data_IF_278705455620
#
_entry.id   IF_278705455620
#
_cell.length_a   1.000
_cell.length_b   1.000
_cell.length_c   1.000
_cell.angle_alpha   90.00
_cell.angle_beta   90.00
_cell.angle_gamma   90.00
#
_symmetry.space_group_name_H-M   'P 1'
#
loop_
_entity.id
_entity.type
_entity.pdbx_description
1 polymer ?
#
# COMPACT_ATOMS: atom_id res chain seq x y z
N UNK A 1 -80.03 -18.88 55.56
CA UNK A 1 -78.45 -19.42 55.31
C UNK A 1 -78.85 -18.82 53.59
N UNK A 2 -77.92 -17.92 52.58
CA UNK A 2 -76.90 -17.18 52.85
C UNK A 2 -77.00 -16.52 51.91
N UNK A 3 -76.36 -15.27 52.75
CA UNK A 3 -75.12 -14.15 51.57
C UNK A 3 -74.63 -14.66 50.69
N UNK A 4 -74.23 -13.89 49.02
CA UNK A 4 -72.90 -13.67 48.52
C UNK A 4 -73.70 -13.65 47.55
N UNK A 5 -73.10 -12.85 46.03
CA UNK A 5 -72.16 -11.61 46.32
C UNK A 5 -72.29 -10.85 44.72
N UNK A 6 -72.09 -10.06 44.83
CA UNK A 6 -71.74 -9.14 43.49
C UNK A 6 -70.04 -9.65 43.16
N UNK A 7 -70.17 -9.21 41.66
CA UNK A 7 -68.49 -9.25 41.03
C UNK A 7 -68.93 -9.57 39.51
N UNK A 8 -68.82 -7.80 39.16
CA UNK A 8 -68.43 -7.65 37.47
C UNK A 8 -66.99 -7.65 37.46
N UNK A 9 -67.28 -9.04 36.50
CA UNK A 9 -65.74 -9.14 35.85
C UNK A 9 -65.33 -8.05 34.74
N UNK A 10 -64.26 -7.08 35.35
CA UNK A 10 -64.01 -6.35 34.09
C UNK A 10 -62.08 -6.93 33.69
N UNK A 11 -62.53 -7.15 32.28
CA UNK A 11 -60.91 -8.05 31.83
C UNK A 11 -60.37 -6.73 31.32
N UNK A 12 -59.40 -6.61 32.48
CA UNK A 12 -57.87 -6.04 32.47
C UNK A 12 -57.16 -7.50 31.54
N UNK A 13 -57.38 -6.66 30.31
CA UNK A 13 -55.40 -7.52 29.74
C UNK A 13 -54.87 -6.62 29.96
N UNK A 14 -53.59 -6.67 31.22
CA UNK A 14 -52.45 -6.31 30.87
C UNK A 14 -51.50 -6.90 29.77
N UNK A 15 -51.46 -5.50 28.84
CA UNK A 15 -49.97 -5.79 27.57
C UNK A 15 -49.01 -6.15 28.42
N UNK A 16 -48.65 -7.42 28.58
CA UNK A 16 -47.07 -7.44 28.67
C UNK A 16 -46.16 -7.19 27.98
N UNK A 17 -45.81 -5.94 27.94
CA UNK A 17 -44.26 -5.48 26.96
C UNK A 17 -42.93 -5.81 27.49
N UNK A 18 -42.85 -6.60 27.10
CA UNK A 18 -41.56 -7.62 26.98
C UNK A 18 -40.68 -6.29 26.56
N UNK A 19 -40.11 -5.52 27.57
CA UNK A 19 -38.35 -5.02 27.00
C UNK A 19 -37.63 -6.30 26.40
N UNK A 20 -37.74 -6.28 24.98
CA UNK A 20 -36.43 -6.32 24.66
C UNK A 20 -35.03 -5.95 25.26
N UNK A 21 -34.26 -6.75 26.19
CA UNK A 21 -33.27 -5.81 26.50
C UNK A 21 -32.21 -5.59 24.88
N UNK A 22 -31.65 -4.39 24.56
CA UNK A 22 -31.37 -4.40 23.33
C UNK A 22 -29.81 -5.54 23.46
N UNK A 23 -29.19 -6.27 22.47
CA UNK A 23 -29.01 -7.77 22.52
C UNK A 23 -27.36 -7.62 23.29
N UNK A 24 -27.00 -7.79 23.82
CA UNK A 24 -25.71 -7.44 24.29
C UNK A 24 -24.77 -7.77 23.21
N UNK A 25 -24.13 -6.95 22.95
CA UNK A 25 -22.83 -6.31 22.10
C UNK A 25 -22.23 -8.04 21.88
N UNK A 26 -21.75 -8.70 21.16
CA UNK A 26 -21.15 -10.20 21.67
C UNK A 26 -20.03 -9.98 21.63
N UNK A 27 -19.19 -10.64 22.34
CA UNK A 27 -17.61 -10.75 23.25
C UNK A 27 -16.81 -10.33 22.26
N UNK A 28 -15.71 -10.11 21.88
CA UNK A 28 -14.27 -10.25 21.01
C UNK A 28 -13.67 -11.61 21.68
N UNK A 29 -13.90 -12.64 20.61
CA UNK A 29 -13.28 -14.02 20.87
C UNK A 29 -11.94 -13.97 20.33
N UNK A 30 -11.16 -13.96 20.85
CA UNK A 30 -9.42 -14.55 20.31
C UNK A 30 -8.85 -13.34 19.99
N UNK A 31 -7.37 -13.18 19.51
CA UNK A 31 -6.34 -12.23 18.82
C UNK A 31 -7.00 -11.23 17.85
N UNK A 32 -7.06 -12.35 16.85
CA UNK A 32 -7.76 -11.72 15.78
C UNK A 32 -9.23 -10.86 16.00
N UNK A 33 -10.21 -11.34 16.44
CA UNK A 33 -11.04 -10.04 16.81
C UNK A 33 -10.89 -9.11 17.25
N UNK A 34 -9.92 -8.87 18.42
CA UNK A 34 -9.68 -8.14 18.99
C UNK A 34 -8.51 -6.76 18.47
N UNK A 35 -8.02 -7.57 17.44
CA UNK A 35 -6.44 -6.12 16.59
C UNK A 35 -7.79 -5.58 15.60
N UNK A 36 -8.40 -6.79 14.54
CA UNK A 36 -9.37 -6.18 14.17
C UNK A 36 -10.60 -5.24 14.42
N UNK A 37 -10.97 -5.44 15.98
CA UNK A 37 -11.52 -4.13 16.69
C UNK A 37 -10.97 -3.04 16.66
N UNK A 38 -9.54 -3.30 17.02
CA UNK A 38 -8.89 -2.15 17.07
C UNK A 38 -8.58 -1.19 16.38
N UNK A 39 -8.24 -1.71 15.25
CA UNK A 39 -7.89 -1.79 13.78
C UNK A 39 -9.87 -0.61 13.78
N UNK A 40 -10.39 -1.40 13.26
CA UNK A 40 -11.63 -0.72 13.23
C UNK A 40 -12.20 0.53 14.19
N UNK A 41 -11.72 0.79 15.82
CA UNK A 41 -11.87 1.90 16.12
C UNK A 41 -10.60 2.82 15.66
N UNK A 42 -9.53 2.72 15.51
CA UNK A 42 -8.32 3.50 14.62
C UNK A 42 -9.51 4.25 13.33
N UNK A 43 -9.82 3.31 12.64
CA UNK A 43 -10.55 3.71 11.12
C UNK A 43 -11.62 4.58 11.08
N UNK A 44 -12.30 4.41 12.17
CA UNK A 44 -13.27 5.00 12.87
C UNK A 44 -12.97 6.78 13.56
N UNK A 45 -12.12 6.33 14.35
CA UNK A 45 -11.43 8.15 14.94
C UNK A 45 -11.06 8.56 13.35
N UNK A 46 -10.62 8.19 12.62
CA UNK A 46 -9.59 8.89 11.65
C UNK A 46 -10.92 9.65 10.40
N UNK A 47 -12.11 8.53 10.36
CA UNK A 47 -12.72 9.17 9.79
C UNK A 47 -13.70 9.71 10.10
N UNK A 48 -14.13 9.70 11.27
CA UNK A 48 -15.33 10.66 12.44
C UNK A 48 -15.48 12.03 12.02
N UNK A 49 -14.27 13.28 11.25
CA UNK A 49 -15.10 13.66 10.64
C UNK A 49 -15.28 14.03 9.19
N UNK A 50 -15.57 12.61 8.45
CA UNK A 50 -16.71 12.74 7.52
C UNK A 50 -17.77 11.49 7.93
N UNK A 51 -17.97 10.84 8.67
CA UNK A 51 -18.38 9.83 8.96
C UNK A 51 -20.12 9.76 8.61
N UNK A 52 -20.48 11.22 8.64
CA UNK A 52 -21.80 11.41 8.62
C UNK A 52 -21.82 11.23 6.87
N UNK A 53 -20.96 11.42 5.84
CA UNK A 53 -21.31 12.11 4.60
C UNK A 53 -20.66 10.33 3.37
N UNK A 54 -20.81 9.56 4.26
CA UNK A 54 -20.35 7.95 3.65
C UNK A 54 -21.15 6.86 3.68
N UNK A 55 -21.65 6.50 3.03
CA UNK A 55 -22.79 5.11 3.12
C UNK A 55 -21.59 4.06 3.23
N UNK A 56 -21.87 3.63 4.59
CA UNK A 56 -20.92 2.08 5.27
C UNK A 56 -21.23 1.05 4.48
N UNK A 57 -22.06 0.66 3.85
CA UNK A 57 -22.33 -0.72 2.88
C UNK A 57 -21.28 -0.67 1.54
N UNK A 58 -20.95 0.82 1.16
CA UNK A 58 -20.38 0.93 -0.54
C UNK A 58 -19.06 1.01 0.36
N UNK A 59 -18.81 1.68 1.96
CA UNK A 59 -17.19 1.68 2.46
C UNK A 59 -16.83 0.16 2.34
N UNK A 60 -17.55 -0.83 3.03
CA UNK A 60 -17.10 -1.79 3.50
C UNK A 60 -17.17 -2.93 2.08
N UNK A 61 -17.77 -2.45 0.48
CA UNK A 61 -17.84 -3.19 -0.18
C UNK A 61 -16.32 -2.67 -0.77
N UNK A 62 -15.58 -1.69 -0.95
CA UNK A 62 -14.86 -0.96 -1.23
C UNK A 62 -13.55 -1.32 -0.81
N UNK A 63 -13.73 -1.48 0.82
CA UNK A 63 -12.92 -2.19 1.69
C UNK A 63 -12.22 -3.38 1.42
N UNK A 64 -13.17 -4.42 1.16
CA UNK A 64 -13.05 -5.90 0.81
C UNK A 64 -12.43 -5.81 -0.33
N UNK A 65 -13.04 -4.99 -1.55
CA UNK A 65 -12.02 -5.24 -2.42
C UNK A 65 -11.12 -4.63 -2.62
N UNK A 66 -10.45 -3.53 -2.45
CA UNK A 66 -9.07 -3.27 -1.88
C UNK A 66 -8.25 -4.69 -1.25
N UNK A 67 -8.98 -5.08 -0.28
CA UNK A 67 -7.78 -5.87 0.53
C UNK A 67 -8.15 -7.36 0.05
N UNK A 68 -8.92 -7.52 -1.11
CA UNK A 68 -8.39 -8.67 -2.12
C UNK A 68 -7.55 -7.76 -3.29
N UNK A 69 -7.19 -6.64 -3.31
CA UNK A 69 -6.15 -5.98 -4.30
C UNK A 69 -6.55 -5.92 -6.03
N UNK A 70 -8.37 -5.71 -5.67
CA UNK A 70 -9.16 -4.89 -6.73
C UNK A 70 -8.76 -3.84 -7.11
N UNK A 71 -9.31 -3.68 -7.96
CA UNK A 71 -9.08 -2.22 -8.62
C UNK A 71 -10.37 -1.38 -8.10
N UNK A 72 -10.11 -0.16 -7.59
CA UNK A 72 -11.06 1.02 -7.39
C UNK A 72 -11.98 0.90 -7.95
N UNK A 73 -13.55 0.64 -7.04
CA UNK A 73 -14.97 0.83 -7.38
C UNK A 73 -15.53 2.35 -7.75
N UNK A 74 -14.45 2.94 -7.89
CA UNK A 74 -14.90 4.11 -7.84
C UNK A 74 -13.71 4.83 -9.26
N UNK A 75 -13.84 5.72 -10.00
CA UNK A 75 -13.07 6.50 -10.65
C UNK A 75 -11.85 7.83 -10.10
N UNK A 76 -11.09 7.79 -10.68
CA UNK A 76 -10.26 8.61 -10.03
C UNK A 76 -10.36 10.26 -10.41
N UNK A 77 -11.55 10.49 -11.20
CA UNK A 77 -11.77 11.77 -11.18
C UNK A 77 -13.33 12.39 -10.50
N UNK A 78 -14.16 11.21 -10.44
CA UNK A 78 -15.30 11.46 -8.91
C UNK A 78 -14.65 11.43 -7.68
N UNK A 79 -13.29 10.62 -7.75
CA UNK A 79 -12.51 10.30 -6.29
C UNK A 79 -12.03 11.96 -5.87
N UNK A 80 -11.23 12.08 -6.42
CA UNK A 80 -10.44 13.26 -6.48
C UNK A 80 -11.82 14.16 -5.99
N UNK A 81 -13.14 14.69 -6.74
CA UNK A 81 -14.08 15.48 -6.55
C UNK A 81 -14.79 15.60 -4.73
N UNK A 82 -15.25 13.83 -5.16
CA UNK A 82 -15.87 13.86 -3.78
C UNK A 82 -15.17 13.88 -2.44
N UNK A 83 -13.18 13.72 -2.59
CA UNK A 83 -12.59 14.25 -1.36
C UNK A 83 -12.40 15.51 -1.24
N UNK A 84 -13.05 16.57 -2.07
CA UNK A 84 -12.64 17.63 -2.09
C UNK A 84 -13.88 18.08 -1.33
N UNK A 85 -14.75 17.53 -1.91
CA UNK A 85 -16.05 18.20 -0.62
C UNK A 85 -15.71 17.76 0.47
N UNK A 86 -15.57 16.37 1.10
CA UNK A 86 -15.49 15.86 1.99
C UNK A 86 -14.78 16.52 2.89
N UNK A 87 -13.53 17.36 2.73
CA UNK A 87 -12.48 18.29 3.15
C UNK A 87 -13.21 19.44 3.37
N UNK A 88 -14.24 20.08 2.42
CA UNK A 88 -14.70 21.32 2.75
C UNK A 88 -15.89 21.02 3.84
N UNK A 89 -16.61 20.02 3.90
CA UNK A 89 -17.53 19.61 4.74
C UNK A 89 -17.01 19.19 6.25
N UNK A 90 -15.94 18.60 6.45
CA UNK A 90 -15.35 18.66 7.42
C UNK A 90 -14.63 19.81 7.64
N UNK A 91 -14.04 20.61 7.32
CA UNK A 91 -13.76 22.00 7.41
C UNK A 91 -14.49 22.78 8.16
N UNK A 92 -15.85 22.87 7.30
CA UNK A 92 -17.38 23.65 7.65
C UNK A 92 -18.07 23.49 9.36
N UNK A 93 -17.67 21.75 9.72
CA UNK A 93 -18.11 21.12 10.77
C UNK A 93 -17.33 21.44 12.06
N UNK A 94 -15.84 21.50 11.73
CA UNK A 94 -14.82 21.83 12.36
C UNK A 94 -14.60 23.52 12.51
N UNK A 95 -15.43 24.24 11.60
CA UNK A 95 -15.59 26.00 11.72
C UNK A 95 -14.67 26.61 11.53
N UNK A 96 -14.33 25.64 10.59
CA UNK A 96 -12.91 26.70 9.76
C UNK A 96 -13.62 27.26 8.17
N UNK A 97 -12.56 28.02 8.19
CA UNK A 97 -13.22 28.52 6.67
C UNK A 97 -13.32 27.85 5.57
N UNK A 98 -13.99 27.40 5.05
CA UNK A 98 -14.23 26.86 3.05
C UNK A 98 -13.47 27.57 2.44
N UNK A 99 -12.05 27.03 1.59
CA UNK A 99 -11.32 27.56 0.94
C UNK A 99 -11.75 27.74 -0.43
N UNK A 100 -12.20 29.33 -1.20
CA UNK A 100 -12.43 29.50 -2.08
C UNK A 100 -14.21 29.65 -2.19
N UNK A 101 -15.49 29.62 -1.17
CA UNK A 101 -16.12 29.82 -1.21
C UNK A 101 -16.77 31.30 0.35
N UNK A 102 -17.33 31.86 -0.23
CA UNK A 102 -17.73 33.31 0.57
C UNK A 102 -18.03 32.79 2.32
N UNK A 103 -17.72 34.05 2.93
CA UNK A 103 -18.20 33.32 4.31
C UNK A 103 -19.57 33.50 4.58
N UNK A 104 -20.22 32.18 5.26
CA UNK A 104 -21.14 31.65 5.38
C UNK A 104 -21.77 30.70 4.18
N UNK A 105 -21.38 30.39 3.33
CA UNK A 105 -21.75 29.19 2.35
C UNK A 105 -21.83 28.12 2.97
N UNK A 106 -23.20 27.78 2.74
CA UNK A 106 -23.54 26.22 2.82
C UNK A 106 -22.14 25.23 2.18
N UNK A 107 -21.82 24.22 3.12
CA UNK A 107 -21.02 23.44 1.86
C UNK A 107 -21.40 22.39 1.00
N UNK A 108 -20.96 22.11 -0.06
CA UNK A 108 -21.34 21.35 -1.18
C UNK A 108 -22.21 19.99 -1.19
N UNK A 109 -22.96 19.30 -1.37
CA UNK A 109 -23.42 18.52 -1.43
C UNK A 109 -22.73 17.16 -1.73
N UNK A 110 -22.38 16.13 -0.74
CA UNK A 110 -21.70 15.01 -1.34
C UNK A 110 -22.62 13.46 -1.45
N UNK A 111 -22.16 12.98 -2.70
CA UNK A 111 -22.87 11.60 -2.63
C UNK A 111 -22.37 10.71 -1.87
N UNK A 112 -22.92 9.86 -0.87
CA UNK A 112 -22.15 9.24 0.04
C UNK A 112 -21.96 7.92 -0.35
N UNK A 113 -22.55 7.30 -1.62
CA UNK A 113 -22.26 5.76 -1.85
C UNK A 113 -20.73 5.97 -2.47
N UNK A 114 -20.46 7.11 -2.85
CA UNK A 114 -19.15 7.78 -4.03
C UNK A 114 -17.64 8.05 -2.98
N UNK A 115 -17.98 8.36 -1.76
CA UNK A 115 -17.54 9.09 -0.48
C UNK A 115 -17.28 7.25 0.37
N UNK A 116 -18.20 6.71 0.59
CA UNK A 116 -18.08 5.59 0.97
C UNK A 116 -16.68 4.27 0.21
N UNK A 117 -17.30 4.45 -1.28
CA UNK A 117 -16.53 3.54 -2.14
C UNK A 117 -14.78 4.15 -2.51
N UNK A 118 -15.14 5.45 -2.06
CA UNK A 118 -13.33 6.23 -2.24
C UNK A 118 -12.85 6.01 -0.91
N UNK A 119 -13.53 6.23 0.47
CA UNK A 119 -12.57 6.32 1.49
C UNK A 119 -12.17 4.19 2.16
N UNK A 120 -13.20 3.60 1.32
CA UNK A 120 -12.88 2.16 1.73
C UNK A 120 -12.22 1.80 0.96
N UNK A 121 -12.08 2.28 -0.41
CA UNK A 121 -10.79 1.77 -0.90
C UNK A 121 -9.32 2.67 -0.74
N UNK A 122 -9.49 3.48 -0.27
CA UNK A 122 -7.88 3.58 0.34
C UNK A 122 -7.45 3.12 1.74
N UNK A 123 -8.69 3.16 2.75
CA UNK A 123 -8.58 2.50 3.89
C UNK A 123 -7.77 1.06 3.83
N UNK A 124 -8.55 0.43 2.61
CA UNK A 124 -8.20 -1.18 2.38
C UNK A 124 -6.82 -1.27 1.95
N UNK A 125 -6.86 -0.30 0.88
CA UNK A 125 -4.93 -0.56 0.16
C UNK A 125 -4.24 0.12 1.45
N UNK A 126 -4.21 0.78 2.52
CA UNK A 126 -3.57 0.93 3.37
C UNK A 126 -3.44 -0.19 4.51
N UNK A 127 -4.28 -0.70 4.53
CA UNK A 127 -4.62 -1.94 5.16
C UNK A 127 -4.11 -3.81 4.62
N UNK A 128 -3.72 -3.58 3.45
CA UNK A 128 -3.31 -4.63 2.68
C UNK A 128 -2.39 -5.02 3.14
N UNK A 129 -0.96 -4.99 3.65
CA UNK A 129 0.10 -5.50 4.34
C UNK A 129 -0.95 -6.51 5.61
N UNK A 130 -2.09 -6.18 6.68
CA UNK A 130 -2.24 -6.98 7.53
C UNK A 130 -3.48 -7.58 6.87
N UNK A 131 -3.79 -7.47 5.59
CA UNK A 131 -5.63 -8.05 5.35
C UNK A 131 -5.97 -9.54 5.63
N UNK A 132 -4.31 -10.32 5.63
CA UNK A 132 -4.95 -11.61 6.33
C UNK A 132 -5.02 -11.61 7.79
N UNK A 133 -4.75 -10.57 8.71
CA UNK A 133 -5.48 -10.29 9.99
C UNK A 133 -6.62 -9.79 10.63
N UNK A 134 -7.23 -9.39 9.54
CA UNK A 134 -8.53 -8.99 9.41
C UNK A 134 -9.72 -9.91 9.51
N UNK A 135 -10.62 -9.09 10.27
CA UNK A 135 -12.17 -9.57 9.98
C UNK A 135 -12.72 -8.75 9.94
N UNK A 136 -13.47 -8.66 9.53
CA UNK A 136 -14.48 -7.27 8.32
C UNK A 136 -14.91 -6.98 9.11
N UNK A 137 -16.07 -8.15 9.59
CA UNK A 137 -17.40 -7.38 10.15
C UNK A 137 -17.11 -7.00 11.88
N UNK A 138 -15.70 -7.41 12.39
CA UNK A 138 -15.56 -7.06 13.73
C UNK A 138 -15.17 -5.70 13.01
N UNK A 139 -14.06 -5.11 12.16
CA UNK A 139 -13.77 -3.79 11.94
C UNK A 139 -14.63 -2.96 11.74
N UNK A 140 -15.94 -3.48 11.21
CA UNK A 140 -16.84 -2.22 10.82
C UNK A 140 -17.94 -2.25 11.91
N UNK A 141 -18.25 -3.51 12.73
CA UNK A 141 -18.64 -3.15 14.29
C UNK A 141 -18.23 -1.94 14.90
N UNK A 142 -16.55 -2.16 15.11
CA UNK A 142 -15.64 -1.02 15.85
C UNK A 142 -16.00 0.44 14.81
N UNK A 143 -15.80 -0.05 13.51
CA UNK A 143 -15.74 1.61 12.79
C UNK A 143 -16.98 2.83 13.34
N UNK A 144 -18.40 1.88 13.07
CA UNK A 144 -19.72 2.12 13.15
C UNK A 144 -19.61 2.45 14.65
N UNK A 145 -19.31 2.11 15.92
CA UNK A 145 -19.26 2.49 17.27
C UNK A 145 -18.85 3.47 17.27
N UNK A 146 -17.51 3.88 16.68
CA UNK A 146 -16.67 4.79 17.19
C UNK A 146 -16.87 6.16 16.41
N UNK A 147 -17.67 6.22 15.26
CA UNK A 147 -18.13 7.27 14.16
C UNK A 147 -19.65 7.46 15.03
N UNK A 148 -20.16 6.82 15.53
CA UNK A 148 -21.31 6.69 15.77
C UNK A 148 -21.62 7.28 17.75
N UNK A 149 -20.77 7.42 18.03
CA UNK A 149 -20.64 7.59 19.34
C UNK A 149 -21.15 6.42 20.44
N UNK A 150 -21.31 5.40 20.20
CA UNK A 150 -21.71 4.22 20.31
C UNK A 150 -20.57 3.26 21.36
N UNK A 151 -21.00 2.84 22.55
CA UNK A 151 -19.98 1.84 23.14
C UNK A 151 -19.09 1.07 22.41
N UNK A 152 -17.94 1.43 22.90
CA UNK A 152 -16.67 0.51 22.48
C UNK A 152 -16.80 -0.82 23.50
N UNK A 153 -16.18 -1.80 23.18
CA UNK A 153 -16.18 -3.28 23.40
C UNK A 153 -14.46 -3.24 24.33
N UNK A 154 -13.67 -2.59 23.85
CA UNK A 154 -12.03 -2.06 24.64
C UNK A 154 -11.78 -0.76 24.88
N UNK A 155 -11.11 -0.75 25.99
CA UNK A 155 -10.84 0.78 26.49
C UNK A 155 -9.84 0.87 25.65
N UNK A 156 -9.49 2.30 26.12
CA UNK A 156 -7.63 3.05 25.10
C UNK A 156 -7.02 2.34 25.73
N UNK A 157 -6.77 1.92 27.01
CA UNK A 157 -5.88 1.14 27.18
C UNK A 157 -5.56 -0.03 26.71
N UNK A 158 -6.79 -0.95 26.50
CA UNK A 158 -6.56 -2.15 25.92
C UNK A 158 -5.82 -1.94 24.49
N UNK A 159 -6.50 -0.82 23.42
CA UNK A 159 -6.32 -0.78 22.42
C UNK A 159 -5.32 0.03 21.96
N UNK A 160 -4.64 0.64 22.92
CA UNK A 160 -3.06 0.87 22.74
C UNK A 160 -1.83 -0.61 23.01
N UNK A 161 -2.44 -0.70 24.08
CA UNK A 161 -1.84 -2.34 24.24
C UNK A 161 -1.47 -3.25 22.75
N UNK A 162 -2.70 -3.75 22.72
CA UNK A 162 -2.85 -4.48 21.45
C UNK A 162 -1.85 -3.90 20.35
N UNK A 163 -2.51 -2.56 19.71
CA UNK A 163 -1.50 -1.22 19.15
C UNK A 163 -0.44 -1.54 19.16
N UNK A 164 0.51 -1.67 19.80
CA UNK A 164 1.55 -1.60 20.16
C UNK A 164 2.58 -3.03 19.82
N UNK A 165 1.53 -4.02 20.53
CA UNK A 165 1.92 -5.24 20.28
C UNK A 165 2.12 -6.10 18.95
N UNK A 166 0.84 -5.47 18.47
CA UNK A 166 0.19 -6.31 16.68
C UNK A 166 1.66 -5.39 16.16
N UNK A 167 2.00 -4.15 16.13
CA UNK A 167 2.85 -3.56 15.16
C UNK A 167 4.10 -3.91 15.23
N UNK A 168 4.44 -4.63 16.59
CA UNK A 168 6.01 -4.82 17.07
C UNK A 168 6.27 -6.27 16.17
N UNK A 169 4.82 -7.05 16.40
CA UNK A 169 4.25 -8.45 15.61
C UNK A 169 5.46 -8.48 13.98
N UNK A 170 4.11 -7.00 13.42
CA UNK A 170 4.25 -7.14 11.99
C UNK A 170 5.35 -6.57 11.78
N UNK A 171 6.35 -5.99 12.45
CA UNK A 171 7.99 -4.96 12.03
C UNK A 171 8.53 -6.35 11.70
N UNK A 172 8.43 -7.29 13.06
CA UNK A 172 9.02 -8.13 13.19
C UNK A 172 9.14 -9.33 11.91
N UNK A 173 7.79 -9.95 11.44
CA UNK A 173 7.71 -10.68 10.26
C UNK A 173 8.12 -10.05 8.93
N UNK A 174 7.99 -8.78 8.49
CA UNK A 174 8.30 -8.20 7.47
C UNK A 174 10.03 -7.84 7.51
N UNK A 175 10.31 -7.90 8.53
CA UNK A 175 11.62 -7.61 8.53
C UNK A 175 12.64 -9.32 8.76
N UNK A 176 12.01 -10.41 8.86
CA UNK A 176 12.10 -11.95 8.75
C UNK A 176 11.75 -12.10 7.51
N UNK A 177 10.70 -12.16 6.71
CA UNK A 177 10.43 -11.94 5.26
C UNK A 177 11.39 -11.29 4.60
N UNK A 178 11.91 -9.97 4.74
CA UNK A 178 13.03 -9.36 4.05
C UNK A 178 14.36 -9.93 4.27
N UNK A 179 14.43 -10.44 5.31
CA UNK A 179 15.79 -11.25 5.88
C UNK A 179 15.83 -12.64 4.74
N UNK A 180 14.81 -13.61 4.70
CA UNK A 180 14.88 -14.55 3.94
C UNK A 180 14.62 -14.59 2.54
N UNK A 181 13.73 -13.09 1.96
CA UNK A 181 14.61 -13.20 0.66
C UNK A 181 15.58 -12.51 0.15
N UNK A 182 16.49 -11.89 1.03
CA UNK A 182 17.79 -11.17 0.19
C UNK A 182 18.84 -12.40 0.59
N UNK A 183 18.10 -13.20 1.75
CA UNK A 183 19.31 -14.41 1.41
C UNK A 183 19.13 -15.11 0.12
N UNK A 184 17.59 -15.58 -0.23
CA UNK A 184 17.68 -16.34 -0.95
C UNK A 184 17.77 -16.02 -2.92
N UNK A 185 17.66 -14.27 -2.97
CA UNK A 185 18.37 -13.45 -4.13
C UNK A 185 19.33 -13.12 -4.16
N UNK A 186 20.32 -13.35 -2.83
CA UNK A 186 21.51 -13.56 -3.09
C UNK A 186 22.31 -14.81 -3.50
N UNK A 187 21.56 -15.72 -3.26
CA UNK A 187 22.05 -17.42 -3.34
C UNK A 187 21.51 -17.50 -4.79
N UNK A 188 20.70 -17.18 -5.61
CA UNK A 188 19.90 -17.10 -6.87
C UNK A 188 20.82 -16.15 -7.96
N UNK A 189 21.45 -15.23 -7.14
CA UNK A 189 22.15 -14.22 -7.75
C UNK A 189 23.55 -14.94 -8.03
N UNK A 190 23.99 -14.89 -6.76
CA UNK A 190 25.06 -16.12 -6.82
C UNK A 190 25.40 -17.07 -8.25
N UNK A 191 24.45 -17.94 -7.69
CA UNK A 191 23.94 -19.63 -8.96
C UNK A 191 24.27 -18.76 -10.07
N UNK A 192 23.43 -17.74 -10.52
CA UNK A 192 22.76 -17.44 -12.03
C UNK A 192 24.71 -17.07 -12.67
N UNK A 193 25.15 -16.10 -11.85
CA UNK A 193 26.64 -15.29 -12.36
C UNK A 193 27.44 -16.40 -12.09
N UNK A 194 27.40 -17.48 -11.46
CA UNK A 194 28.48 -18.41 -11.60
C UNK A 194 28.20 -19.13 -13.20
N UNK A 195 27.26 -19.55 -13.46
CA UNK A 195 27.07 -20.09 -14.90
C UNK A 195 27.16 -19.09 -15.90
N UNK A 196 26.67 -17.91 -15.65
CA UNK A 196 26.69 -17.17 -16.68
C UNK A 196 27.99 -16.46 -17.48
N UNK A 197 28.89 -16.31 -16.23
CA UNK A 197 30.49 -16.18 -16.59
C UNK A 197 31.33 -17.06 -17.71
N UNK A 198 30.31 -18.64 -17.69
CA UNK A 198 31.07 -19.36 -18.43
C UNK A 198 30.19 -19.56 -19.77
N UNK A 199 29.09 -18.53 -20.24
CA UNK A 199 28.67 -18.10 -21.75
C UNK A 199 29.79 -17.68 -22.58
N UNK A 200 29.56 -17.93 -23.56
CA UNK A 200 30.26 -17.15 -24.95
C UNK A 200 29.96 -15.81 -25.02
N UNK A 201 30.94 -14.87 -25.13
CA UNK A 201 31.05 -13.33 -25.20
C UNK A 201 30.89 -12.57 -23.62
N UNK A 202 30.48 -13.16 -22.64
CA UNK A 202 30.31 -12.65 -20.99
C UNK A 202 31.99 -12.31 -20.50
N UNK A 203 32.06 -11.23 -20.06
CA UNK A 203 33.23 -10.84 -19.41
C UNK A 203 32.75 -10.80 -18.09
N UNK A 204 33.93 -11.34 -17.11
CA UNK A 204 33.76 -11.16 -15.56
C UNK A 204 34.81 -9.71 -15.18
N UNK A 205 34.52 -9.03 -14.81
CA UNK A 205 35.40 -7.45 -14.34
C UNK A 205 35.76 -7.94 -12.69
N UNK A 206 36.78 -6.93 -12.47
CA UNK A 206 37.59 -7.65 -10.52
C UNK A 206 36.12 -7.09 -9.74
N UNK A 207 35.40 -6.47 -9.73
CA UNK A 207 34.37 -5.88 -9.10
C UNK A 207 32.71 -7.22 -9.37
N UNK A 208 33.04 -8.18 -10.18
CA UNK A 208 32.05 -9.14 -10.12
C UNK A 208 30.81 -8.96 -11.30
N UNK A 209 31.25 -7.37 -12.00
CA UNK A 209 30.01 -7.04 -13.23
C UNK A 209 30.49 -7.99 -14.01
N UNK A 210 29.82 -8.66 -14.47
CA UNK A 210 29.27 -9.11 -16.40
C UNK A 210 28.49 -8.60 -17.33
N UNK A 211 29.04 -8.57 -18.36
CA UNK A 211 28.58 -7.57 -19.41
C UNK A 211 29.19 -8.71 -20.84
N UNK A 212 28.19 -8.33 -21.71
CA UNK A 212 28.71 -9.04 -22.50
C UNK A 212 28.01 -7.83 -24.08
N UNK A 213 29.16 -7.59 -25.26
CA UNK A 213 29.20 -6.76 -25.68
C UNK A 213 27.93 -7.27 -26.94
N UNK A 214 26.52 -6.34 -27.31
CA UNK A 214 25.33 -7.19 -28.24
C UNK A 214 26.03 -6.34 -29.45
N UNK A 215 26.09 -4.99 -29.06
CA UNK A 215 26.48 -4.22 -30.64
C UNK A 215 27.81 -3.35 -30.18
N UNK A 216 28.87 -3.13 -30.79
CA UNK A 216 30.07 -2.54 -30.45
C UNK A 216 29.80 -1.22 -30.95
N UNK A 217 30.42 -0.45 -30.70
CA UNK A 217 30.17 1.18 -30.61
C UNK A 217 31.47 1.98 -31.37
N UNK A 218 31.49 3.08 -31.62
CA UNK A 218 33.02 3.27 -31.91
C UNK A 218 33.16 4.90 -31.52
N UNK A 219 32.23 5.33 -30.58
CA UNK A 219 32.58 6.92 -30.06
C UNK A 219 33.40 6.63 -29.07
N UNK A 220 33.96 8.28 -28.51
CA UNK A 220 34.19 8.18 -27.29
C UNK A 220 33.65 7.20 -26.20
N UNK A 221 34.78 6.91 -25.34
CA UNK A 221 33.99 6.05 -24.00
C UNK A 221 33.46 7.47 -22.82
N UNK A 222 32.88 7.34 -21.90
CA UNK A 222 32.77 8.28 -21.08
C UNK A 222 33.54 8.28 -19.78
N UNK A 223 33.75 9.37 -19.15
CA UNK A 223 34.59 9.38 -18.02
C UNK A 223 33.20 9.17 -16.40
N UNK A 224 33.97 8.65 -15.61
CA UNK A 224 33.04 8.36 -14.72
C UNK A 224 32.64 9.79 -14.30
N UNK A 225 32.70 10.74 -14.82
CA UNK A 225 32.12 12.31 -14.09
C UNK A 225 31.46 12.54 -15.01
N UNK A 226 30.84 12.06 -16.39
CA UNK A 226 30.32 12.82 -17.45
C UNK A 226 28.95 12.49 -17.16
N UNK A 227 28.40 13.47 -18.23
CA UNK A 227 27.04 12.41 -18.19
C UNK A 227 26.23 11.89 -19.57
N UNK A 228 26.06 11.13 -19.63
CA UNK A 228 25.38 10.32 -20.91
C UNK A 228 23.69 10.27 -21.23
N UNK A 229 23.67 9.85 -22.07
CA UNK A 229 22.41 9.86 -22.70
C UNK A 229 22.19 8.49 -23.27
N UNK A 230 21.31 7.54 -22.60
CA UNK A 230 21.00 6.15 -23.00
C UNK A 230 19.51 5.52 -23.14
N UNK A 231 19.51 4.44 -24.07
CA UNK A 231 18.48 3.96 -23.80
C UNK A 231 18.63 2.62 -22.93
N UNK A 232 17.61 2.21 -22.18
CA UNK A 232 17.76 0.94 -21.68
C UNK A 232 16.33 -0.07 -21.20
N UNK A 233 17.08 -0.86 -20.86
CA UNK A 233 15.73 -1.98 -20.16
C UNK A 233 16.32 -2.73 -18.94
N UNK A 234 15.84 -2.28 -17.69
CA UNK A 234 15.95 -3.35 -16.87
C UNK A 234 15.08 -3.84 -15.96
N UNK A 235 15.61 -5.32 -16.10
CA UNK A 235 14.87 -6.54 -15.85
C UNK A 235 15.44 -7.21 -13.87
N UNK A 236 14.72 -7.87 -13.37
CA UNK A 236 15.18 -8.99 -12.45
C UNK A 236 15.31 -9.73 -13.11
N UNK A 237 16.47 -11.22 -12.71
CA UNK A 237 16.50 -12.23 -13.22
C UNK A 237 15.41 -13.07 -13.47
N UNK A 238 14.45 -12.89 -12.84
CA UNK A 238 12.71 -13.77 -13.47
C UNK A 238 11.92 -13.29 -14.41
N UNK A 239 12.79 -11.74 -14.87
CA UNK A 239 12.09 -11.19 -16.16
C UNK A 239 11.31 -10.22 -16.06
N UNK A 240 11.20 -9.76 -14.65
CA UNK A 240 9.91 -8.68 -14.30
C UNK A 240 10.57 -7.82 -14.49
N UNK A 241 10.14 -6.60 -15.48
CA UNK A 241 10.70 -5.44 -15.94
C UNK A 241 10.62 -4.39 -15.08
N UNK A 242 11.50 -3.64 -14.07
CA UNK A 242 11.05 -2.50 -13.13
C UNK A 242 11.73 -1.21 -13.52
N UNK A 243 12.42 -1.08 -14.68
CA UNK A 243 12.20 0.05 -15.31
C UNK A 243 12.77 -0.36 -16.69
N UNK A 244 11.93 1.15 -17.91
CA UNK A 244 12.44 1.08 -18.95
C UNK A 244 12.14 2.33 -19.82
N UNK A 245 13.32 2.94 -20.32
CA UNK A 245 13.51 4.04 -21.12
C UNK A 245 13.00 3.69 -22.90
N UNK A 246 12.75 2.63 -23.14
CA UNK A 246 12.17 2.18 -23.92
C UNK A 246 10.00 2.71 -24.29
N UNK A 247 9.89 2.13 -22.65
CA UNK A 247 8.12 1.90 -22.68
C UNK A 247 8.15 3.29 -22.02
N UNK A 248 9.09 4.21 -22.11
CA UNK A 248 8.61 5.64 -21.56
C UNK A 248 8.48 6.69 -23.07
N UNK A 249 9.28 6.01 -23.88
CA UNK A 249 9.47 6.48 -25.49
C UNK A 249 10.16 7.09 -25.77
N UNK A 250 11.26 7.76 -24.55
CA UNK A 250 12.04 8.90 -24.88
C UNK A 250 13.83 8.35 -23.89
N UNK A 251 14.81 8.65 -24.43
CA UNK A 251 16.15 8.41 -24.30
C UNK A 251 16.72 9.17 -22.49
N UNK A 252 16.64 8.30 -21.53
CA UNK A 252 16.86 8.65 -20.49
C UNK A 252 18.78 9.61 -20.29
N UNK A 253 18.49 10.34 -19.20
CA UNK A 253 20.40 10.96 -19.18
C UNK A 253 20.72 10.82 -17.88
N UNK A 254 21.72 10.76 -17.59
CA UNK A 254 22.19 10.25 -16.28
C UNK A 254 23.74 10.87 -16.03
N UNK A 255 23.84 11.50 -14.92
CA UNK A 255 25.42 11.86 -14.45
C UNK A 255 26.04 10.27 -14.01
N UNK A 256 27.19 9.74 -14.32
CA UNK A 256 27.72 8.39 -13.87
C UNK A 256 27.60 8.45 -12.31
N UNK A 257 27.81 9.46 -11.79
CA UNK A 257 28.31 9.76 -10.05
C UNK A 257 26.87 9.64 -9.28
N UNK A 258 25.76 9.50 -10.32
CA UNK A 258 24.48 9.46 -9.46
C UNK A 258 23.69 8.29 -9.55
N UNK A 259 24.28 7.46 -10.18
CA UNK A 259 23.76 6.07 -10.51
C UNK A 259 24.37 4.77 -9.69
N UNK A 260 24.05 3.64 -10.07
CA UNK A 260 24.21 2.37 -8.78
C UNK A 260 25.77 2.12 -9.55
N UNK A 261 27.07 1.59 -8.89
CA UNK A 261 27.97 1.72 -8.78
C UNK A 261 28.12 0.27 -10.17
N UNK A 262 27.61 -0.65 -10.29
CA UNK A 262 27.27 -1.50 -11.70
C UNK A 262 27.59 -0.18 -12.97
N UNK A 263 26.49 0.26 -13.16
CA UNK A 263 26.17 1.45 -13.89
C UNK A 263 26.99 2.28 -14.07
N UNK A 264 27.76 2.96 -13.23
CA UNK A 264 28.95 3.64 -13.04
C UNK A 264 30.43 3.31 -13.95
N UNK A 265 30.46 1.64 -13.40
CA UNK A 265 31.59 1.20 -14.12
C UNK A 265 31.35 0.48 -15.38
N UNK A 266 30.13 0.12 -15.81
CA UNK A 266 29.80 -0.29 -17.19
C UNK A 266 29.41 0.31 -17.91
N UNK A 267 28.66 1.67 -17.93
CA UNK A 267 28.77 2.57 -18.59
C UNK A 267 30.47 2.87 -19.39
N UNK A 268 30.89 3.15 -18.71
CA UNK A 268 32.39 3.75 -18.46
C UNK A 268 33.04 2.81 -19.75
N UNK A 269 33.05 1.49 -19.86
CA UNK A 269 33.52 0.62 -20.42
C UNK A 269 32.42 0.67 -22.35
N UNK A 270 31.78 1.08 -22.28
CA UNK A 270 30.76 1.80 -23.64
C UNK A 270 31.33 2.66 -24.32
N UNK A 271 32.09 2.83 -25.75
CA UNK A 271 31.93 3.05 -26.76
C UNK A 271 30.22 3.71 -26.73
N UNK A 272 30.39 5.29 -27.12
CA UNK A 272 29.07 5.69 -28.09
C UNK A 272 29.03 4.98 -29.19
N UNK A 273 27.76 4.84 -29.23
CA UNK A 273 27.06 3.86 -30.29
C UNK A 273 26.80 2.32 -29.87
N UNK A 274 27.32 2.06 -29.21
CA UNK A 274 27.49 0.37 -28.35
C UNK A 274 25.87 0.22 -28.00
N UNK A 275 25.67 -1.16 -27.70
CA UNK A 275 24.57 -1.67 -26.93
C UNK A 275 25.22 -2.94 -25.99
N UNK A 276 25.50 -2.84 -24.70
CA UNK A 276 25.34 -3.79 -24.06
C UNK A 276 24.46 -4.31 -23.37
N UNK A 277 24.81 -5.76 -22.77
CA UNK A 277 23.74 -6.21 -21.94
C UNK A 277 24.86 -6.51 -20.57
N UNK A 278 24.30 -6.30 -19.45
CA UNK A 278 25.05 -5.88 -17.94
C UNK A 278 24.10 -6.78 -17.70
N UNK A 279 24.43 -7.85 -15.93
CA UNK A 279 24.32 -8.63 -15.02
C UNK A 279 24.72 -8.04 -14.08
N UNK A 280 24.46 -7.27 -12.85
CA UNK A 280 24.76 -6.46 -12.06
C UNK A 280 24.47 -7.05 -10.30
N UNK A 281 25.50 -7.69 -9.79
CA UNK A 281 25.39 -8.19 -8.50
C UNK A 281 24.97 -7.37 -7.59
N UNK A 282 23.89 -7.43 -6.55
CA UNK A 282 23.04 -7.22 -5.35
C UNK A 282 24.04 -5.91 -5.01
N UNK A 283 25.29 -6.28 -4.90
CA UNK A 283 26.51 -5.35 -4.03
C UNK A 283 26.94 -4.42 -4.94
N UNK A 284 26.53 -4.22 -6.39
CA UNK A 284 27.17 -2.92 -7.34
C UNK A 284 25.44 -2.30 -7.54
N UNK A 285 24.56 -3.32 -7.06
CA UNK A 285 23.13 -2.40 -6.87
C UNK A 285 22.62 -1.42 -5.88
N UNK A 286 21.76 -2.47 -5.38
CA UNK A 286 20.82 -1.57 -4.37
C UNK A 286 21.13 -2.09 -2.81
N UNK A 287 22.13 -3.61 -2.72
CA UNK A 287 22.13 -3.91 -1.81
C UNK A 287 21.74 -4.89 -0.68
N UNK A 288 21.51 -4.82 0.30
CA UNK A 288 20.73 -5.70 1.21
C UNK A 288 19.47 -5.29 1.50
N UNK A 289 19.21 -3.62 1.14
CA UNK A 289 17.82 -3.09 1.19
C UNK A 289 16.97 -2.91 0.48
N UNK A 290 17.70 -3.21 -0.73
CA UNK A 290 16.97 -3.29 -2.49
C UNK A 290 15.98 -1.83 -2.15
N UNK A 291 14.98 -1.39 -3.42
CA UNK A 291 14.64 -0.14 -2.77
C UNK A 291 13.50 0.11 -2.13
N UNK A 292 12.92 0.87 -1.45
CA UNK A 292 11.97 0.95 -0.74
C UNK A 292 10.68 1.37 -1.12
N UNK A 293 9.86 0.07 -1.40
CA UNK A 293 8.51 0.54 -1.54
C UNK A 293 8.69 -0.29 -3.16
N UNK A 294 9.82 -0.30 -3.35
CA UNK A 294 10.09 -0.38 -5.59
C UNK A 294 10.03 -2.24 -5.30
N UNK A 295 9.80 -2.28 -6.67
CA UNK A 295 10.32 -4.02 -7.22
C UNK A 295 11.31 -4.16 -7.05
N UNK A 296 12.43 -4.14 -6.84
CA UNK A 296 13.84 -4.45 -6.66
C UNK A 296 14.21 -5.13 -5.09
N UNK A 297 13.95 -6.21 -4.85
CA UNK A 297 13.84 -7.17 -3.94
C UNK A 297 15.52 -6.62 -3.39
N UNK A 298 15.85 -6.78 -1.48
CA UNK A 298 17.06 -7.10 -1.35
C UNK A 298 17.99 -8.05 -1.87
N UNK A 299 19.41 -7.93 -1.79
CA UNK A 299 20.35 -8.43 -2.75
C UNK A 299 19.80 -8.65 -4.20
N UNK A 300 19.23 -8.10 -5.03
CA UNK A 300 18.87 -8.90 -6.22
C UNK A 300 20.15 -8.54 -6.94
N UNK A 301 20.22 -9.53 -7.96
CA UNK A 301 21.22 -9.16 -8.80
C UNK A 301 20.10 -8.44 -10.18
N UNK A 302 20.64 -7.54 -11.20
CA UNK A 302 20.06 -6.74 -11.79
C UNK A 302 20.28 -7.22 -13.36
N UNK A 303 19.22 -7.37 -14.28
CA UNK A 303 19.45 -7.30 -15.82
C UNK A 303 19.21 -5.90 -16.40
N UNK A 304 20.32 -5.77 -17.31
CA UNK A 304 20.24 -4.30 -17.85
C UNK A 304 20.64 -4.82 -19.76
N UNK A 305 19.86 -4.18 -20.39
CA UNK A 305 20.19 -4.03 -21.83
C UNK A 305 20.82 -2.33 -21.90
N UNK A 306 21.52 -1.93 -22.17
CA UNK A 306 21.87 -0.37 -22.19
C UNK A 306 22.65 -0.24 -23.72
N UNK A 307 22.02 0.84 -24.27
CA UNK A 307 22.13 1.48 -25.43
C UNK A 307 23.10 2.70 -24.56
N UNK A 308 24.42 2.74 -25.36
CA UNK A 308 25.04 4.73 -25.17
C UNK A 308 24.54 5.22 -26.31
N UNK A 309 24.30 6.20 -26.40
CA UNK A 309 23.37 7.21 -27.53
C UNK A 309 24.54 8.90 -27.96
N UNK A 310 24.51 8.92 -26.79
CA UNK A 310 25.71 10.37 -26.20
C UNK A 310 26.82 10.47 -25.13
N UNK A 311 27.46 11.22 -24.81
CA UNK A 311 28.55 11.78 -23.85
C UNK A 311 27.91 13.09 -23.88
N UNK A 312 27.42 13.60 -22.87
CA UNK A 312 26.92 15.33 -22.78
C UNK A 312 28.03 15.66 -22.32
#
# INVERSE_FOLDING_TARGET
>A
MSKAMRGAVALCLAAAALFMLPAAAQPLDGERERISYVIGMDVGQSLAPVGEDMDYDAFERALANALQGGEPLVDTETAQSVGMVLMLRAAHRAGQPMQGLPPGSAPPEVDAVQAGLMLGADVGRSLAPVGGEIELPVLMRALRARIEGGELLLSEAEADALRTGFSARVQERMQAEAAQLGERNRAEGEAFLAGNRDQPGVITTGSGLQYKVIRQGSGPRPMPTDRVRVHYHGTLLDGTVFDSSYERGEPAEFGLRQVIPGWTEGVALMPVGAKYRFWIPGQLAYGASGTPGGPIGPNATLVFDVELLDVL
#
